data_IF_300909845639
#
_entry.id   IF_300909845639
#
_cell.length_a   1.000
_cell.length_b   1.000
_cell.length_c   1.000
_cell.angle_alpha   90.00
_cell.angle_beta   90.00
_cell.angle_gamma   90.00
#
_symmetry.space_group_name_H-M   'P 1'
#
loop_
_entity.id
_entity.type
_entity.pdbx_description
1 polymer ?
#
# COMPACT_ATOMS: atom_id res chain seq x y z
N UNK A 1 18.45 41.63 17.98
CA UNK A 1 17.51 40.46 16.93
C UNK A 1 16.94 39.68 18.14
N UNK A 2 15.52 39.76 18.64
CA UNK A 2 15.37 38.94 19.31
C UNK A 2 14.80 37.16 19.14
N UNK A 3 15.87 36.19 19.56
CA UNK A 3 15.40 34.78 19.02
C UNK A 3 13.92 34.64 19.54
N UNK A 4 12.96 34.62 17.90
CA UNK A 4 11.74 33.74 17.83
C UNK A 4 12.02 32.43 18.26
N UNK A 5 12.06 32.04 19.70
CA UNK A 5 11.86 30.51 19.43
C UNK A 5 10.30 30.12 19.97
N UNK A 6 9.79 29.70 19.07
CA UNK A 6 8.67 29.25 18.83
C UNK A 6 8.24 28.12 19.60
N UNK A 7 7.88 28.52 21.18
CA UNK A 7 7.71 27.11 22.08
C UNK A 7 6.41 26.67 21.39
N UNK A 8 6.40 25.25 21.14
CA UNK A 8 5.20 24.71 21.06
C UNK A 8 4.18 25.03 22.31
N UNK A 9 2.92 25.03 22.40
CA UNK A 9 1.81 24.85 23.21
C UNK A 9 1.78 23.25 23.59
N UNK A 10 2.44 22.97 24.17
CA UNK A 10 2.00 21.37 24.83
C UNK A 10 0.56 21.10 25.16
N UNK A 11 -0.15 22.10 25.87
CA UNK A 11 -1.60 21.46 26.26
C UNK A 11 -2.46 21.63 24.60
N UNK A 12 -2.11 22.53 24.05
CA UNK A 12 -2.83 22.18 22.09
C UNK A 12 -2.23 21.26 21.63
N UNK A 13 -1.12 20.48 21.84
CA UNK A 13 -0.63 19.39 21.15
C UNK A 13 -1.32 18.17 21.91
N UNK A 14 -1.54 17.97 23.06
CA UNK A 14 -1.69 17.02 23.66
C UNK A 14 -3.56 16.84 23.65
N UNK A 15 -4.55 17.96 22.86
CA UNK A 15 -6.12 17.77 22.98
C UNK A 15 -6.24 17.34 21.44
N UNK A 16 -4.55 17.61 20.49
CA UNK A 16 -5.04 17.80 19.28
C UNK A 16 -4.67 16.12 18.73
N UNK A 17 -3.60 16.03 19.74
CA UNK A 17 -3.23 14.28 19.89
C UNK A 17 -4.32 13.19 20.00
N UNK A 18 -4.89 13.53 21.37
CA UNK A 18 -6.15 12.84 21.49
C UNK A 18 -7.45 12.74 20.47
N UNK A 19 -7.78 13.92 20.05
CA UNK A 19 -8.77 14.77 19.19
C UNK A 19 -8.14 13.35 17.68
N UNK A 20 -7.00 13.02 17.44
CA UNK A 20 -6.22 12.83 16.21
C UNK A 20 -6.61 11.35 16.72
N UNK A 21 -6.25 10.31 17.86
CA UNK A 21 -6.30 9.08 18.15
C UNK A 21 -7.72 8.86 17.83
N UNK A 22 -8.37 9.80 18.35
CA UNK A 22 -10.17 9.18 18.06
C UNK A 22 -10.72 9.21 16.69
N UNK A 23 -10.57 10.44 16.15
CA UNK A 23 -10.55 10.41 14.74
C UNK A 23 -10.01 9.31 13.91
N UNK A 24 -8.64 8.94 14.39
CA UNK A 24 -8.19 7.40 13.31
C UNK A 24 -9.01 6.51 13.62
N UNK A 25 -9.38 5.62 15.28
CA UNK A 25 -10.31 5.15 15.76
C UNK A 25 -11.58 4.79 14.71
N UNK A 26 -12.18 6.21 14.79
CA UNK A 26 -13.40 6.58 13.94
C UNK A 26 -13.31 5.84 12.49
N UNK A 27 -12.22 6.37 11.65
CA UNK A 27 -11.81 6.07 10.46
C UNK A 27 -11.82 4.63 9.89
N UNK A 28 -11.27 4.11 11.02
CA UNK A 28 -10.64 2.57 11.23
C UNK A 28 -12.35 1.84 10.81
N UNK A 29 -13.61 2.49 11.72
CA UNK A 29 -14.43 1.63 11.59
C UNK A 29 -15.21 1.64 10.72
N UNK A 30 -15.06 3.19 9.95
CA UNK A 30 -15.98 3.51 8.79
C UNK A 30 -15.26 2.94 7.64
N UNK A 31 -14.00 2.56 7.88
CA UNK A 31 -13.31 1.61 6.51
C UNK A 31 -14.15 0.12 6.75
N UNK A 32 -13.94 -0.16 8.25
CA UNK A 32 -14.47 -1.63 7.74
C UNK A 32 -15.69 -1.63 7.44
N UNK A 33 -16.65 -0.94 8.39
CA UNK A 33 -18.08 -1.07 7.80
C UNK A 33 -18.47 -0.98 6.17
N UNK A 34 -17.24 -0.26 5.55
CA UNK A 34 -17.23 -0.10 4.02
C UNK A 34 -17.52 -1.23 3.54
N UNK A 35 -15.78 -1.98 3.52
CA UNK A 35 -15.79 -3.11 3.16
C UNK A 35 -16.82 -4.53 3.33
N UNK A 36 -17.41 -4.35 4.65
CA UNK A 36 -18.30 -5.23 4.72
C UNK A 36 -19.77 -5.17 3.84
N UNK A 37 -19.99 -3.78 3.10
CA UNK A 37 -20.99 -3.30 2.83
C UNK A 37 -20.98 -3.73 1.20
N UNK A 38 -19.34 -3.94 0.66
CA UNK A 38 -19.08 -4.26 -0.76
C UNK A 38 -18.56 -5.76 -0.74
N UNK A 39 -18.69 -6.21 0.71
CA UNK A 39 -18.16 -7.84 1.01
C UNK A 39 -19.16 -9.05 -0.30
N UNK A 40 -18.81 -9.33 -1.01
CA UNK A 40 -19.25 -10.70 -1.89
C UNK A 40 -19.82 -9.84 -2.99
N UNK A 41 -19.37 -8.36 -2.91
CA UNK A 41 -20.08 -8.04 -3.97
C UNK A 41 -18.78 -8.18 -5.24
N UNK A 42 -19.47 -8.56 -6.99
CA UNK A 42 -18.84 -8.59 -7.77
C UNK A 42 -19.14 -7.57 -9.26
N UNK A 43 -19.35 -6.67 -8.60
CA UNK A 43 -19.70 -5.46 -9.52
C UNK A 43 -18.52 -4.45 -8.74
N UNK A 44 -18.26 -3.40 -10.31
CA UNK A 44 -17.90 -2.73 -10.32
C UNK A 44 -18.17 -1.46 -10.24
N UNK A 45 -17.97 -0.51 -9.36
CA UNK A 45 -19.01 0.89 -9.36
C UNK A 45 -17.49 1.88 -9.12
N UNK A 46 -18.11 3.30 -10.02
CA UNK A 46 -17.08 4.66 -9.52
C UNK A 46 -18.55 5.53 -9.41
N UNK A 47 -18.70 5.92 -8.03
CA UNK A 47 -19.57 6.79 -8.05
C UNK A 47 -19.05 8.36 -7.21
N UNK A 48 -19.38 9.47 -7.88
CA UNK A 48 -19.20 10.69 -6.97
C UNK A 48 -19.49 11.24 -5.64
N UNK A 49 -19.00 11.76 -4.74
CA UNK A 49 -19.24 12.04 -3.44
C UNK A 49 -20.02 13.51 -3.54
N UNK A 50 -20.96 13.63 -2.59
CA UNK A 50 -21.37 15.23 -2.64
C UNK A 50 -20.43 15.99 -2.12
N UNK A 51 -19.24 15.87 -1.64
CA UNK A 51 -18.26 16.90 -1.47
C UNK A 51 -17.24 16.90 -2.22
N UNK A 52 -17.06 16.05 -3.75
CA UNK A 52 -16.68 16.52 -5.05
C UNK A 52 -15.26 15.25 -4.46
N UNK A 53 -15.21 13.68 -3.96
CA UNK A 53 -14.36 13.18 -3.85
C UNK A 53 -15.39 11.87 -5.01
N UNK A 54 -14.71 10.88 -4.77
CA UNK A 54 -14.86 9.72 -5.97
C UNK A 54 -15.12 8.32 -4.88
N UNK A 55 -15.60 7.53 -4.90
CA UNK A 55 -15.93 6.15 -4.11
C UNK A 55 -15.41 5.00 -5.57
N UNK A 56 -14.47 4.20 -5.92
CA UNK A 56 -14.40 3.32 -6.71
C UNK A 56 -14.30 1.91 -6.06
N UNK A 57 -14.72 1.02 -6.28
CA UNK A 57 -14.85 -0.64 -6.14
C UNK A 57 -14.53 -1.23 -7.24
N UNK A 58 -13.42 -1.82 -7.58
CA UNK A 58 -12.84 -2.19 -8.95
C UNK A 58 -12.14 -3.96 -8.77
N UNK A 59 -12.04 -4.79 -9.63
CA UNK A 59 -11.29 -5.90 -9.69
C UNK A 59 -9.56 -5.25 -10.05
N UNK A 60 -8.76 -5.49 -9.16
CA UNK A 60 -7.23 -5.01 -9.10
C UNK A 60 -6.48 -5.67 -9.89
N UNK A 61 -6.10 -6.00 -11.69
CA UNK A 61 -5.07 -7.57 -11.66
C UNK A 61 -4.20 -6.72 -11.20
N UNK A 62 -3.21 -7.62 -10.79
CA UNK A 62 -1.96 -7.50 -9.69
C UNK A 62 -0.92 -7.39 -10.81
N UNK A 63 -0.07 -6.17 -11.33
CA UNK A 63 0.96 -6.35 -11.79
C UNK A 63 2.19 -7.13 -11.45
N UNK A 64 2.61 -7.59 -12.30
CA UNK A 64 3.37 -9.03 -11.81
C UNK A 64 4.88 -8.54 -11.88
N UNK A 65 5.23 -8.59 -10.42
CA UNK A 65 6.38 -7.90 -9.47
C UNK A 65 7.36 -9.27 -9.56
N UNK A 66 8.78 -8.48 -9.39
CA UNK A 66 9.95 -9.77 -9.05
C UNK A 66 9.95 -9.89 -7.26
N UNK A 67 10.14 -11.37 -7.00
CA UNK A 67 10.29 -11.38 -5.58
C UNK A 67 12.09 -10.96 -5.45
N UNK A 68 12.11 -9.75 -4.83
CA UNK A 68 13.41 -9.32 -4.65
C UNK A 68 13.90 -10.18 -3.45
N UNK A 69 13.41 -10.55 -2.25
CA UNK A 69 14.01 -11.13 -1.51
C UNK A 69 14.26 -12.46 -1.96
N UNK A 70 13.39 -13.72 -2.87
CA UNK A 70 14.18 -14.28 -3.08
C UNK A 70 15.03 -14.29 -3.57
N UNK A 71 14.90 -13.59 -5.05
CA UNK A 71 15.96 -13.56 -6.10
C UNK A 71 17.76 -12.64 -5.44
N UNK A 72 17.23 -11.82 -4.44
CA UNK A 72 18.23 -11.60 -3.58
C UNK A 72 19.11 -12.81 -3.41
N UNK A 73 18.34 -13.62 -2.36
CA UNK A 73 18.75 -14.39 -1.83
C UNK A 73 19.74 -15.57 -2.37
N UNK A 74 18.72 -15.66 -4.23
CA UNK A 74 19.08 -16.89 -5.17
C UNK A 74 20.68 -16.17 -5.53
N UNK A 75 21.04 -15.11 -6.03
CA UNK A 75 22.08 -14.26 -6.21
C UNK A 75 23.33 -14.42 -5.32
N UNK A 76 23.20 -14.23 -3.89
CA UNK A 76 24.22 -14.57 -2.92
C UNK A 76 24.39 -16.00 -2.86
N UNK A 77 23.43 -16.75 -2.72
CA UNK A 77 24.03 -18.05 -3.27
C UNK A 77 24.72 -18.94 -4.42
N UNK A 78 24.52 -17.78 -5.14
CA UNK A 78 25.44 -18.10 -6.77
C UNK A 78 26.88 -17.81 -6.73
N UNK A 79 26.76 -16.86 -5.81
CA UNK A 79 28.09 -15.91 -4.94
C UNK A 79 29.40 -16.72 -5.00
N UNK A 80 28.48 -17.36 -3.69
CA UNK A 80 29.02 -18.40 -2.33
C UNK A 80 29.59 -19.86 -3.28
N UNK A 81 29.02 -19.90 -4.57
CA UNK A 81 29.22 -20.87 -4.72
C UNK A 81 30.42 -20.86 -5.92
N UNK A 82 30.60 -19.35 -6.24
CA UNK A 82 31.48 -18.99 -7.33
C UNK A 82 30.97 -19.48 -8.75
N UNK A 83 29.89 -19.66 -8.99
CA UNK A 83 29.15 -19.86 -10.65
C UNK A 83 29.07 -18.42 -10.75
N UNK A 84 28.75 -18.18 -12.20
CA UNK A 84 28.99 -17.30 -13.10
C UNK A 84 27.77 -17.68 -14.28
N UNK A 85 26.70 -16.49 -14.29
CA UNK A 85 25.71 -16.77 -15.27
C UNK A 85 26.09 -15.57 -16.81
N UNK A 86 25.76 -16.40 -17.64
CA UNK A 86 25.89 -15.34 -18.40
C UNK A 86 24.55 -14.21 -18.94
N UNK A 87 24.60 -13.29 -19.48
CA UNK A 87 23.19 -12.48 -19.44
C UNK A 87 22.01 -13.00 -20.04
N UNK A 88 22.32 -14.09 -21.17
CA UNK A 88 20.58 -14.50 -20.90
C UNK A 88 20.82 -15.93 -20.27
N UNK A 89 20.88 -16.49 -19.35
CA UNK A 89 20.88 -17.08 -18.31
C UNK A 89 20.25 -16.61 -17.10
N UNK A 90 21.17 -15.02 -17.10
CA UNK A 90 20.38 -14.13 -15.71
C UNK A 90 19.10 -14.02 -15.73
N UNK A 91 18.80 -13.61 -17.97
CA UNK A 91 17.03 -13.15 -17.88
C UNK A 91 16.32 -14.14 -17.35
N UNK A 92 16.35 -15.59 -18.08
CA UNK A 92 15.82 -16.58 -17.67
C UNK A 92 15.20 -16.44 -15.99
N UNK A 93 16.37 -16.38 -15.35
CA UNK A 93 16.31 -16.56 -13.68
C UNK A 93 15.18 -15.51 -13.47
N UNK A 94 15.80 -14.08 -13.83
CA UNK A 94 14.93 -12.87 -12.95
C UNK A 94 13.82 -13.38 -13.63
N UNK A 95 13.34 -14.09 -14.62
CA UNK A 95 11.31 -14.23 -15.14
C UNK A 95 10.98 -14.72 -14.38
N UNK A 96 11.51 -16.37 -13.66
CA UNK A 96 11.36 -17.45 -12.45
C UNK A 96 10.82 -16.73 -11.05
N UNK A 97 11.51 -15.67 -11.06
CA UNK A 97 11.16 -14.87 -9.74
C UNK A 97 9.85 -13.96 -9.70
N UNK A 98 9.51 -14.03 -10.79
CA UNK A 98 8.18 -13.08 -11.56
C UNK A 98 7.06 -13.25 -10.89
N UNK A 99 6.81 -13.17 -9.63
CA UNK A 99 5.30 -13.25 -9.33
C UNK A 99 4.16 -12.28 -9.54
N UNK A 100 3.11 -13.24 -9.86
CA UNK A 100 2.12 -12.59 -10.37
C UNK A 100 0.86 -13.23 -9.35
N UNK A 101 0.41 -11.97 -8.89
CA UNK A 101 -0.88 -12.29 -7.67
C UNK A 101 -2.25 -12.32 -8.39
N UNK A 102 -2.73 -13.00 -7.57
CA UNK A 102 -4.46 -13.17 -8.13
C UNK A 102 -5.08 -12.02 -8.01
N UNK A 103 -5.63 -11.29 -8.79
CA UNK A 103 -6.61 -10.11 -9.11
C UNK A 103 -7.52 -10.05 -7.61
N UNK A 104 -7.32 -8.70 -7.22
CA UNK A 104 -8.22 -8.59 -5.80
C UNK A 104 -8.65 -7.31 -5.99
N UNK A 105 -10.06 -7.13 -5.25
CA UNK A 105 -11.10 -6.45 -5.23
C UNK A 105 -10.50 -4.91 -4.55
N UNK A 106 -10.45 -3.77 -5.06
CA UNK A 106 -9.89 -2.79 -4.11
C UNK A 106 -11.00 -1.62 -4.26
N UNK A 107 -11.57 -1.27 -2.78
CA UNK A 107 -12.21 -0.09 -2.38
C UNK A 107 -11.30 0.66 -2.49
N UNK A 108 -11.72 2.20 -3.07
CA UNK A 108 -10.56 3.27 -3.37
C UNK A 108 -11.49 4.78 -2.85
N UNK A 109 -11.16 5.14 -1.86
CA UNK A 109 -11.90 6.84 -2.10
C UNK A 109 -11.03 7.90 -2.01
N UNK A 110 -11.00 8.92 -3.38
CA UNK A 110 -10.25 10.05 -2.87
C UNK A 110 -10.98 11.29 -3.31
N UNK A 111 -10.47 12.64 -3.16
CA UNK A 111 -10.66 13.60 -2.71
C UNK A 111 -10.75 14.22 -4.11
#
# INVERSE_FOLDING_TARGET
MPNDTRVADIERVKLLAEELLIAKQKVKEINQMLKDLVRDTEIEFSEPLSDGGWVTYELVEAKPRIDYRKYSQYLFNLLNRGEKLTEEEMQVVIESFVVTKDPKWSLKIKK
#
